data_IF_144232806356
#
_entry.id   IF_144232806356
#
_cell.length_a   1.000
_cell.length_b   1.000
_cell.length_c   1.000
_cell.angle_alpha   90.00
_cell.angle_beta   90.00
_cell.angle_gamma   90.00
#
_symmetry.space_group_name_H-M   'P 1'
#
loop_
_entity.id
_entity.type
_entity.pdbx_description
1 polymer ?
#
# COMPACT_ATOMS: atom_id res chain seq x y z
N UNK A 1 47.72 21.12 34.73
CA UNK A 1 46.66 21.46 34.32
C UNK A 1 46.60 21.37 32.83
N UNK A 2 45.92 20.13 32.24
CA UNK A 2 45.53 20.39 30.63
C UNK A 2 44.92 19.71 30.45
N UNK A 3 43.20 19.79 29.93
CA UNK A 3 42.63 19.50 29.14
C UNK A 3 42.20 17.61 28.85
N UNK A 4 40.89 17.42 29.49
CA UNK A 4 40.28 16.71 28.64
C UNK A 4 38.56 17.00 28.55
N UNK A 5 37.99 18.39 28.09
CA UNK A 5 36.65 18.52 28.02
C UNK A 5 36.37 19.00 26.06
N UNK A 6 36.89 17.47 25.82
CA UNK A 6 36.75 17.56 24.24
C UNK A 6 35.56 16.27 24.29
N UNK A 7 33.97 16.35 23.64
CA UNK A 7 33.09 15.81 23.83
C UNK A 7 31.76 15.65 23.32
N UNK A 8 31.45 16.98 23.86
CA UNK A 8 30.02 17.16 23.97
C UNK A 8 29.66 17.58 22.66
N UNK A 9 30.34 18.68 21.51
CA UNK A 9 30.37 18.82 20.54
C UNK A 9 30.36 17.69 19.68
N UNK A 10 30.76 16.83 19.70
CA UNK A 10 31.50 15.58 18.54
C UNK A 10 29.87 14.80 18.77
N UNK A 11 29.16 14.54 20.00
CA UNK A 11 28.19 14.05 20.33
C UNK A 11 26.95 14.50 19.41
N UNK A 12 26.37 15.92 19.41
CA UNK A 12 25.82 16.63 19.04
C UNK A 12 26.12 16.47 17.30
N UNK A 13 27.02 16.65 16.77
CA UNK A 13 27.49 16.53 15.44
C UNK A 13 27.50 15.12 14.86
N UNK A 14 27.42 14.04 15.59
CA UNK A 14 27.28 12.87 15.57
C UNK A 14 25.74 12.08 15.17
N UNK A 15 24.89 13.04 16.60
CA UNK A 15 23.73 12.77 16.31
C UNK A 15 23.05 13.59 14.94
N UNK A 16 23.52 14.42 14.51
CA UNK A 16 22.70 14.98 13.27
C UNK A 16 23.21 14.46 12.48
N UNK A 17 24.20 13.88 12.08
CA UNK A 17 24.25 13.00 10.97
C UNK A 17 23.67 11.27 11.17
N UNK A 18 23.29 11.01 12.40
CA UNK A 18 22.58 9.48 12.16
C UNK A 18 21.08 9.93 11.55
N UNK A 19 20.64 11.20 12.13
CA UNK A 19 19.38 12.31 11.76
C UNK A 19 19.29 11.97 10.03
N UNK A 20 20.37 12.57 9.44
CA UNK A 20 20.19 12.61 7.88
C UNK A 20 20.60 10.87 7.13
N UNK A 21 21.12 9.90 7.92
CA UNK A 21 20.90 8.59 7.07
C UNK A 21 19.57 8.18 7.55
N UNK A 22 18.67 8.61 8.13
CA UNK A 22 17.18 8.00 8.55
C UNK A 22 15.64 8.32 7.79
N UNK A 23 16.20 8.74 5.88
CA UNK A 23 15.30 8.88 4.96
C UNK A 23 15.47 7.84 3.76
N UNK A 24 15.83 6.88 4.20
CA UNK A 24 15.17 6.15 2.99
C UNK A 24 14.02 5.32 2.64
N UNK A 25 13.06 6.51 2.29
CA UNK A 25 12.25 6.10 1.71
C UNK A 25 11.77 4.96 0.95
N UNK A 26 11.24 3.61 0.96
CA UNK A 26 11.31 2.32 0.24
C UNK A 26 10.36 2.57 -1.29
N UNK A 27 10.22 3.83 -1.31
CA UNK A 27 9.44 4.17 -2.55
C UNK A 27 9.82 5.15 -3.56
N UNK A 28 10.81 4.79 -4.24
CA UNK A 28 10.97 5.74 -5.61
C UNK A 28 10.62 5.03 -6.32
N UNK A 29 9.17 5.60 -6.97
CA UNK A 29 8.72 4.85 -8.39
C UNK A 29 8.01 3.80 -8.26
N UNK A 30 7.39 3.20 -7.14
CA UNK A 30 6.24 2.15 -6.84
C UNK A 30 4.99 2.83 -6.63
N UNK A 31 3.74 2.38 -7.44
CA UNK A 31 2.24 2.39 -6.31
C UNK A 31 1.69 1.38 -5.72
N UNK A 32 1.31 2.00 -4.35
CA UNK A 32 1.15 0.94 -3.52
C UNK A 32 -0.33 1.38 -2.91
N UNK A 33 -1.54 0.25 -3.10
CA UNK A 33 -2.62 0.82 -3.19
C UNK A 33 -3.22 -0.53 -2.54
N UNK A 34 -3.91 0.42 -1.14
CA UNK A 34 -4.62 -0.25 0.17
C UNK A 34 -6.16 -0.21 -0.38
N UNK A 35 -6.63 -1.46 -0.70
CA UNK A 35 -7.90 -1.75 -0.94
C UNK A 35 -9.08 -1.29 0.08
N UNK A 36 -9.62 -1.23 -0.36
CA UNK A 36 -10.89 -0.41 1.07
C UNK A 36 -10.71 0.30 1.90
N UNK A 37 -9.70 0.90 2.07
CA UNK A 37 -9.04 2.05 2.85
C UNK A 37 -9.64 3.52 2.70
N UNK A 38 -10.14 3.97 3.94
CA UNK A 38 -10.61 5.43 3.33
C UNK A 38 -9.68 6.41 3.53
N UNK A 39 -8.61 6.02 4.17
CA UNK A 39 -7.68 6.98 4.33
C UNK A 39 -5.87 6.80 4.03
N UNK A 40 -4.66 7.35 3.57
CA UNK A 40 -3.81 6.82 3.24
C UNK A 40 -3.07 6.52 4.36
N UNK A 41 -2.15 5.70 4.28
CA UNK A 41 -1.15 5.64 6.04
C UNK A 41 0.44 5.16 4.94
N UNK A 42 1.20 5.42 6.10
CA UNK A 42 2.37 4.54 5.85
C UNK A 42 2.80 3.70 7.13
N UNK A 43 2.88 2.48 6.27
CA UNK A 43 3.62 1.16 7.03
C UNK A 43 4.76 1.53 8.07
N UNK A 44 5.07 1.81 9.16
CA UNK A 44 6.17 2.33 10.05
C UNK A 44 7.51 1.05 10.14
N UNK A 45 7.15 -0.24 9.95
CA UNK A 45 8.10 -1.17 9.74
C UNK A 45 8.41 -1.35 8.48
N UNK A 46 7.97 -1.02 7.24
CA UNK A 46 8.44 -0.95 6.05
C UNK A 46 8.89 -0.02 5.25
N UNK A 47 8.30 1.07 5.87
CA UNK A 47 8.37 2.56 5.34
C UNK A 47 7.62 2.68 3.60
N UNK A 48 6.70 1.70 3.51
CA UNK A 48 6.09 1.71 2.29
C UNK A 48 4.39 2.51 2.64
N UNK A 49 4.32 3.37 1.78
CA UNK A 49 3.07 4.29 1.74
C UNK A 49 2.07 3.85 0.81
N UNK A 50 0.90 4.11 1.31
CA UNK A 50 0.04 2.70 0.52
C UNK A 50 -1.23 4.17 1.10
N UNK A 51 -1.48 4.17 -0.72
CA UNK A 51 -2.53 5.03 -1.12
C UNK A 51 -4.04 4.20 -0.86
N UNK A 52 -5.12 5.13 -0.93
CA UNK A 52 -6.37 4.90 -0.84
C UNK A 52 -6.65 3.92 -2.17
N UNK A 53 -7.51 2.73 -2.79
CA UNK A 53 -8.14 2.67 -4.07
C UNK A 53 -9.36 3.59 -4.90
N UNK A 54 -9.86 4.34 -3.70
CA UNK A 54 -10.81 5.97 -4.20
C UNK A 54 -10.07 6.22 -5.84
N UNK A 55 -9.45 6.90 -5.92
CA UNK A 55 -8.74 7.41 -7.39
C UNK A 55 -8.61 6.24 -8.65
N UNK A 56 -8.48 4.90 -8.33
CA UNK A 56 -8.56 3.91 -9.48
C UNK A 56 -9.74 3.23 -9.42
N UNK A 57 -10.78 2.77 -9.11
CA UNK A 57 -12.27 2.15 -8.96
C UNK A 57 -13.31 2.63 -8.40
N UNK A 58 -14.14 2.88 -9.26
CA UNK A 58 -15.57 3.42 -8.68
C UNK A 58 -16.70 2.68 -7.95
N UNK A 59 -16.17 1.12 -8.03
CA UNK A 59 -17.18 0.05 -8.10
C UNK A 59 -16.80 -0.89 -6.54
N UNK A 60 -17.83 -1.75 -6.33
CA UNK A 60 -17.48 -2.75 -5.07
C UNK A 60 -17.72 -1.73 -3.93
N UNK A 61 -17.26 -2.76 -2.60
CA UNK A 61 -17.82 -2.17 -1.20
C UNK A 61 -17.13 -2.47 -0.46
N UNK A 62 -16.13 -1.29 0.51
CA UNK A 62 -15.08 -1.24 1.29
C UNK A 62 -15.52 -2.21 2.51
N UNK A 63 -14.65 -2.82 2.74
CA UNK A 63 -14.66 -3.75 4.14
C UNK A 63 -13.75 -3.57 5.01
N UNK A 64 -13.66 -3.84 6.43
CA UNK A 64 -13.03 -3.65 7.07
C UNK A 64 -12.77 -5.46 7.98
N UNK A 65 -11.96 -5.70 7.47
CA UNK A 65 -11.98 -7.63 8.06
C UNK A 65 -11.87 -7.10 9.86
N UNK A 66 -12.11 -8.76 9.98
CA UNK A 66 -12.61 -9.05 11.76
C UNK A 66 -10.89 -9.23 11.99
N UNK A 67 -10.76 -8.65 13.22
CA UNK A 67 -9.32 -8.52 13.66
C UNK A 67 -8.81 -9.94 14.57
N UNK A 68 -9.81 -11.07 14.29
CA UNK A 68 -9.51 -12.37 14.80
C UNK A 68 -8.90 -13.28 13.59
N UNK A 69 -9.18 -12.64 12.17
CA UNK A 69 -8.07 -13.00 11.17
C UNK A 69 -7.34 -12.12 11.03
N UNK A 70 -6.61 -10.97 11.47
CA UNK A 70 -5.51 -10.40 11.25
C UNK A 70 -5.00 -10.53 11.78
N UNK A 71 -4.68 -10.81 13.08
CA UNK A 71 -3.65 -11.71 14.02
C UNK A 71 -2.82 -12.05 13.64
N UNK A 72 -2.28 -12.80 12.91
CA UNK A 72 -1.72 -13.46 11.77
C UNK A 72 -0.89 -12.34 11.02
N UNK A 73 -1.21 -11.14 10.82
CA UNK A 73 -0.53 -10.35 9.66
C UNK A 73 -0.27 -9.07 10.33
N UNK A 74 0.71 -8.91 10.53
CA UNK A 74 1.42 -7.42 11.03
C UNK A 74 1.49 -6.27 9.90
N UNK A 75 0.54 -6.59 8.95
CA UNK A 75 0.39 -5.75 7.38
C UNK A 75 -0.92 -5.36 7.83
N UNK A 76 -1.06 -3.82 8.09
CA UNK A 76 -1.76 -2.62 8.24
C UNK A 76 -2.52 -2.72 7.24
N UNK A 77 -2.23 -2.96 5.44
CA UNK A 77 -2.37 -3.26 4.47
C UNK A 77 -3.74 -4.06 4.19
N UNK A 78 -3.74 -5.36 4.84
CA UNK A 78 -4.41 -6.71 5.01
C UNK A 78 -5.42 -6.07 6.11
N UNK A 79 -5.58 -5.24 6.72
CA UNK A 79 -7.02 -4.78 7.82
C UNK A 79 -8.16 -4.74 7.07
N UNK A 80 -8.09 -4.26 5.61
CA UNK A 80 -8.97 -4.07 4.59
C UNK A 80 -8.99 -4.17 3.36
N UNK A 81 -10.88 -4.55 3.10
CA UNK A 81 -10.41 -4.85 1.49
C UNK A 81 -11.73 -4.20 0.73
N UNK A 82 -11.65 -4.57 -0.27
CA UNK A 82 -12.56 -3.83 -1.58
C UNK A 82 -13.24 -5.76 -1.66
N UNK A 83 -14.54 -6.01 -1.60
CA UNK A 83 -15.43 -6.74 -2.48
C UNK A 83 -16.02 -6.40 -2.70
N UNK A 84 -16.33 -7.49 -4.23
CA UNK A 84 -17.24 -7.15 -5.53
C UNK A 84 -18.51 -8.22 -5.33
N UNK A 85 -19.75 -8.28 -5.16
CA UNK A 85 -21.17 -8.33 -5.32
C UNK A 85 -20.94 -9.37 -6.12
N UNK A 86 -21.88 -10.57 -6.09
CA UNK A 86 -21.96 -11.32 -7.30
C UNK A 86 -22.56 -10.66 -8.38
N UNK A 87 -23.03 -9.71 -8.70
CA UNK A 87 -23.36 -8.84 -9.81
C UNK A 87 -22.30 -9.18 -11.17
N UNK A 88 -23.18 -9.94 -11.70
CA UNK A 88 -22.30 -10.26 -13.11
C UNK A 88 -21.31 -9.46 -13.60
N UNK A 89 -21.21 -7.85 -13.39
CA UNK A 89 -20.49 -6.55 -14.08
C UNK A 89 -18.80 -7.06 -13.72
N UNK A 90 -18.11 -6.41 -14.82
CA UNK A 90 -16.72 -6.38 -14.39
C UNK A 90 -16.19 -5.17 -13.53
N UNK A 91 -15.49 -5.80 -12.68
CA UNK A 91 -15.04 -4.44 -12.20
C UNK A 91 -13.16 -3.99 -12.48
N UNK A 92 -13.49 -2.81 -12.70
CA UNK A 92 -12.23 -2.31 -13.68
C UNK A 92 -11.07 -1.83 -12.47
N UNK A 93 -10.05 -1.76 -12.02
CA UNK A 93 -9.07 -0.31 -12.12
C UNK A 93 -8.48 -0.32 -13.13
N UNK A 94 -8.34 1.05 -13.24
CA UNK A 94 -7.74 2.24 -14.01
C UNK A 94 -6.27 2.06 -13.40
N UNK A 95 -5.15 1.57 -13.83
CA UNK A 95 -3.79 1.93 -12.82
C UNK A 95 -3.03 3.52 -14.16
N UNK A 96 -2.37 4.06 -13.59
CA UNK A 96 -1.59 4.89 -14.38
C UNK A 96 -0.34 4.04 -14.72
N UNK A 97 -0.10 3.89 -16.10
CA UNK A 97 0.99 3.10 -16.59
C UNK A 97 1.67 4.50 -17.81
N UNK A 98 3.14 4.54 -17.85
CA UNK A 98 3.41 5.30 -18.54
C UNK A 98 3.98 4.10 -20.17
N UNK A 99 3.70 4.66 -21.22
CA UNK A 99 3.89 3.47 -22.62
C UNK A 99 5.35 2.95 -22.39
N UNK A 100 5.30 1.49 -23.17
CA UNK A 100 6.59 1.10 -23.48
C UNK A 100 7.15 0.89 -22.43
N UNK A 101 6.67 1.44 -20.94
CA UNK A 101 7.01 0.45 -19.77
C UNK A 101 7.00 -0.37 -19.14
N UNK A 102 7.67 -1.56 -18.64
CA UNK A 102 7.71 -2.86 -18.06
C UNK A 102 7.23 -2.40 -16.53
N UNK A 103 6.06 -3.08 -16.04
CA UNK A 103 5.55 -3.33 -15.07
C UNK A 103 5.63 -4.08 -14.48
N UNK A 104 6.15 -4.50 -12.83
CA UNK A 104 5.66 -5.44 -11.85
C UNK A 104 4.09 -4.82 -10.86
N UNK A 105 3.33 -6.12 -11.07
CA UNK A 105 2.04 -5.86 -10.66
C UNK A 105 1.67 -7.38 -9.84
N UNK A 106 1.64 -6.62 -8.49
CA UNK A 106 1.34 -7.50 -7.49
C UNK A 106 0.02 -7.19 -6.46
N UNK A 107 -0.90 -8.51 -6.90
CA UNK A 107 -2.04 -8.14 -5.83
C UNK A 107 -1.80 -9.55 -4.83
N UNK A 108 -2.63 -8.83 -3.49
CA UNK A 108 -2.89 -9.71 -2.47
C UNK A 108 -4.25 -9.50 -2.29
N UNK A 109 -4.88 -11.10 -2.35
CA UNK A 109 -5.82 -11.86 -2.05
C UNK A 109 -6.20 -12.36 -0.65
N UNK A 110 -7.35 -12.26 0.67
CA UNK A 110 -7.23 -12.62 1.49
C UNK A 110 -8.64 -13.41 1.69
N UNK A 111 -8.51 -14.23 2.13
CA UNK A 111 -10.00 -15.33 2.22
C UNK A 111 -10.12 -15.52 3.19
N UNK A 112 -11.67 -15.41 4.03
CA UNK A 112 -12.11 -15.07 5.23
C UNK A 112 -12.11 -13.69 5.66
N UNK A 113 -12.52 -13.97 7.14
CA UNK A 113 -12.13 -12.79 8.14
C UNK A 113 -13.27 -11.67 7.90
N UNK A 114 -14.55 -11.66 6.80
CA UNK A 114 -15.69 -10.89 6.59
C UNK A 114 -16.43 -11.96 6.39
N UNK A 115 -17.83 -11.36 6.47
CA UNK A 115 -18.90 -12.47 5.89
C UNK A 115 -18.97 -12.55 4.27
N UNK A 116 -18.15 -13.51 3.90
CA UNK A 116 -17.93 -13.47 2.85
C UNK A 116 -19.10 -14.62 2.11
N UNK A 117 -19.77 -14.60 0.88
CA UNK A 117 -20.55 -15.97 0.61
C UNK A 117 -19.85 -17.17 0.05
N UNK A 118 -20.56 -18.12 0.25
CA UNK A 118 -20.13 -19.39 -0.01
C UNK A 118 -19.36 -19.74 -1.16
N UNK A 119 -19.99 -18.97 -2.14
CA UNK A 119 -18.80 -18.50 -3.45
C UNK A 119 -18.52 -17.82 -3.66
N UNK A 120 -16.83 -17.39 -3.08
CA UNK A 120 -15.57 -16.62 -3.46
C UNK A 120 -14.75 -16.70 -5.08
N UNK A 121 -15.62 -17.12 -6.43
CA UNK A 121 -14.20 -17.48 -6.70
C UNK A 121 -14.52 -16.64 -7.70
N UNK A 122 -13.50 -15.78 -8.37
CA UNK A 122 -13.40 -14.64 -9.01
C UNK A 122 -12.18 -14.95 -9.99
N UNK A 123 -12.20 -14.49 -11.59
CA UNK A 123 -11.03 -14.40 -12.19
C UNK A 123 -10.61 -12.94 -12.33
N UNK A 124 -9.09 -12.69 -12.49
CA UNK A 124 -8.57 -11.61 -12.45
C UNK A 124 -7.98 -11.65 -13.59
N UNK A 125 -7.82 -10.64 -14.21
CA UNK A 125 -7.05 -10.29 -15.38
C UNK A 125 -6.44 -9.08 -15.91
N UNK A 126 -5.61 -8.67 -16.29
CA UNK A 126 -4.57 -7.57 -16.94
C UNK A 126 -4.62 -7.27 -17.88
N UNK A 127 -5.18 -6.10 -18.88
CA UNK A 127 -5.11 -5.69 -19.60
C UNK A 127 -4.49 -4.10 -19.83
N UNK A 128 -3.97 -4.23 -20.61
CA UNK A 128 -3.36 -2.89 -21.12
C UNK A 128 -3.52 -1.86 -22.03
N UNK A 129 -4.90 -2.14 -22.44
CA UNK A 129 -5.73 -0.96 -23.03
C UNK A 129 -5.85 0.24 -22.88
N UNK A 130 -5.09 0.98 -23.56
CA UNK A 130 -4.72 2.57 -23.38
C UNK A 130 -5.95 3.32 -23.40
N UNK A 131 -6.83 3.47 -22.02
CA UNK A 131 -7.82 4.45 -22.14
C UNK A 131 -7.51 5.52 -23.06
N UNK A 132 -8.37 6.59 -23.37
CA UNK A 132 -7.83 7.96 -24.08
C UNK A 132 -7.02 8.90 -23.26
N UNK A 133 -5.91 8.80 -23.17
CA UNK A 133 -4.71 9.83 -22.66
C UNK A 133 -5.45 11.14 -22.46
N UNK A 134 -5.88 11.54 -21.09
CA UNK A 134 -6.53 12.58 -20.70
C UNK A 134 -4.93 13.50 -20.48
N UNK A 135 -5.11 13.79 -21.61
CA UNK A 135 -4.33 15.40 -21.82
C UNK A 135 -4.75 16.48 -21.37
#
# INVERSE_FOLDING_TARGET
MTIWWAGQHGFWLWMLLVSFLNSASAQPGFLSINCGATTNSTDPVTGIQWTTDVPYISTGINQIIDRTVTNDFNQDQLQTLRYFPTNRSKHCYTLPATPYTTFLIRASFLHGGFQASVDNSFSASIDSSLGPMRT
#
